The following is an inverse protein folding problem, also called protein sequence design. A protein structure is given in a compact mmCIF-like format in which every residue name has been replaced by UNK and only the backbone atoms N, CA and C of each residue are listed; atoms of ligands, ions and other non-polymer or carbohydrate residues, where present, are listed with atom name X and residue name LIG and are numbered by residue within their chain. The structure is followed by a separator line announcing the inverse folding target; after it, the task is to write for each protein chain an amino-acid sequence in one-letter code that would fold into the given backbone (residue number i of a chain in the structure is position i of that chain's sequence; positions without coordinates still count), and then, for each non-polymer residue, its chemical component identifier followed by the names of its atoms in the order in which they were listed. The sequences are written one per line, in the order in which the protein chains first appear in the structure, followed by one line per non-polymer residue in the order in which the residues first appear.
data_IF_471804527949
#
_entry.id   IF_471804527949
#
_cell.length_a   1.000
_cell.length_b   1.000
_cell.length_c   1.000
_cell.angle_alpha   90.00
_cell.angle_beta   90.00
_cell.angle_gamma   90.00
#
_symmetry.space_group_name_H-M   'P 1'
#
loop_
_entity.id
_entity.type
_entity.pdbx_description
1 polymer ?
#
# COMPACT_ATOMS: atom_id res chain seq x y z
N UNK A 1 2.56 -29.20 -24.91
CA UNK A 1 2.25 -27.53 -24.34
C UNK A 1 1.91 -27.66 -22.84
N UNK A 2 1.78 -27.48 -21.92
CA UNK A 2 1.45 -27.98 -20.16
C UNK A 2 1.37 -26.25 -20.05
N UNK A 3 0.55 -25.48 -20.65
CA UNK A 3 0.11 -23.99 -19.60
C UNK A 3 0.10 -24.55 -17.96
N UNK A 4 0.99 -24.33 -17.54
CA UNK A 4 0.45 -24.15 -16.16
C UNK A 4 -0.06 -22.81 -15.57
N UNK A 5 -1.39 -23.13 -15.43
CA UNK A 5 -2.31 -22.50 -15.06
C UNK A 5 -2.52 -22.23 -13.60
N UNK A 6 -1.86 -20.54 -13.55
CA UNK A 6 -1.26 -20.49 -12.07
C UNK A 6 -2.44 -20.26 -11.02
N UNK A 7 -2.93 -21.52 -9.88
CA UNK A 7 -4.21 -22.07 -9.74
C UNK A 7 -4.51 -20.70 -8.55
N UNK A 8 -3.78 -19.92 -8.54
CA UNK A 8 -3.67 -18.63 -7.54
C UNK A 8 -4.82 -17.47 -8.50
N UNK A 9 -4.29 -17.37 -9.74
CA UNK A 9 -5.15 -16.72 -9.91
C UNK A 9 -7.06 -16.35 -9.84
N UNK A 10 -7.10 -17.25 -9.21
CA UNK A 10 -9.00 -17.67 -9.07
C UNK A 10 -9.90 -17.37 -8.45
N UNK A 11 -8.99 -17.10 -7.34
CA UNK A 11 -9.62 -16.78 -5.69
C UNK A 11 -9.86 -16.08 -5.35
N UNK A 12 -9.33 -14.77 -5.85
CA UNK A 12 -9.25 -13.07 -5.19
C UNK A 12 -9.09 -12.28 -6.59
N UNK A 13 -10.25 -11.16 -6.62
CA UNK A 13 -9.78 -10.29 -7.12
C UNK A 13 -8.76 -9.25 -6.79
N UNK A 14 -7.45 -9.65 -7.41
CA UNK A 14 -6.49 -8.74 -6.95
C UNK A 14 -7.14 -6.48 -6.52
N UNK A 15 -7.68 -6.67 -5.84
CA UNK A 15 -7.99 -5.45 -4.97
C UNK A 15 -6.51 -4.80 -4.95
N UNK A 16 -6.00 -3.80 -5.55
CA UNK A 16 -4.58 -2.87 -4.87
C UNK A 16 -4.71 -3.18 -3.53
N UNK A 17 -3.74 -3.56 -2.78
CA UNK A 17 -3.29 -3.57 -1.45
C UNK A 17 -1.89 -2.37 -1.08
N UNK A 18 -1.80 -1.58 -0.17
CA UNK A 18 -0.59 -1.26 0.19
C UNK A 18 -0.17 -1.23 1.60
N UNK A 19 0.88 -1.30 1.98
CA UNK A 19 1.61 -1.58 3.70
C UNK A 19 2.04 0.05 3.10
N UNK A 20 1.86 1.15 4.00
CA UNK A 20 2.53 2.03 4.10
C UNK A 20 3.38 2.25 5.46
N UNK A 21 4.67 2.78 5.47
CA UNK A 21 4.84 2.92 7.13
C UNK A 21 5.46 4.00 7.28
N UNK A 22 5.28 4.71 8.75
CA UNK A 22 5.61 6.11 8.72
C UNK A 22 6.68 6.10 9.67
N UNK A 23 7.99 7.01 10.03
CA UNK A 23 8.64 6.80 10.97
C UNK A 23 8.09 7.54 11.91
N UNK A 24 7.65 7.67 13.08
CA UNK A 24 7.38 7.96 14.41
C UNK A 24 7.85 7.67 15.87
N UNK A 25 7.32 8.62 16.57
CA UNK A 25 7.56 8.48 18.11
C UNK A 25 6.84 7.05 18.69
N UNK A 26 7.36 6.50 19.83
CA UNK A 26 6.52 5.33 19.89
C UNK A 26 5.37 6.01 20.64
N UNK A 27 3.57 5.35 20.09
CA UNK A 27 2.82 5.81 21.20
C UNK A 27 2.05 7.22 19.86
N UNK A 28 3.01 7.69 19.21
CA UNK A 28 2.04 8.23 18.14
C UNK A 28 0.86 7.66 17.60
N UNK A 29 -0.21 8.92 17.45
CA UNK A 29 -1.65 8.46 16.84
C UNK A 29 -1.77 8.80 15.30
N UNK A 30 -0.89 9.11 15.10
CA UNK A 30 -1.23 9.80 13.53
C UNK A 30 -0.37 9.54 12.09
N UNK A 31 -0.24 7.91 12.76
CA UNK A 31 0.36 7.11 11.80
C UNK A 31 -0.95 6.78 10.68
N UNK A 32 -2.42 7.11 10.66
CA UNK A 32 -3.15 6.75 9.90
C UNK A 32 -3.67 8.04 9.11
N UNK A 33 -3.12 9.26 9.30
CA UNK A 33 -3.41 10.56 8.92
C UNK A 33 -2.38 10.91 7.81
N UNK A 34 -1.35 10.32 8.50
CA UNK A 34 0.11 10.63 7.39
C UNK A 34 -0.26 9.57 6.61
N UNK A 35 -0.25 7.92 6.28
CA UNK A 35 -1.14 7.36 5.39
C UNK A 35 -1.47 7.72 3.94
N UNK A 36 -2.77 8.62 4.96
CA UNK A 36 -3.96 8.66 4.14
C UNK A 36 -2.76 9.97 2.92
N UNK A 37 -2.34 11.23 3.64
CA UNK A 37 -1.48 12.32 2.60
C UNK A 37 -0.73 11.75 1.55
N UNK A 38 0.15 10.54 2.50
CA UNK A 38 0.75 9.61 1.08
C UNK A 38 -0.26 9.08 -0.04
N UNK A 39 -1.54 8.12 0.46
CA UNK A 39 -2.38 7.56 -0.27
C UNK A 39 -3.16 8.03 -1.30
N UNK A 40 -3.72 9.34 -0.69
CA UNK A 40 -4.99 9.86 -1.45
C UNK A 40 -4.30 10.28 -2.71
N UNK A 41 -3.24 10.69 -3.54
CA UNK A 41 -3.06 10.69 -4.58
C UNK A 41 -3.14 9.96 -5.91
N UNK A 42 -3.47 8.65 -5.37
CA UNK A 42 -4.04 7.16 -5.81
C UNK A 42 -4.69 7.56 -6.16
N UNK A 43 -5.65 8.05 -5.55
CA UNK A 43 -7.60 8.14 -6.28
C UNK A 43 -7.42 9.17 -6.62
N UNK A 44 -6.44 10.86 -6.40
CA UNK A 44 -6.65 11.60 -7.43
C UNK A 44 -6.45 11.26 -9.01
N UNK A 45 -5.13 10.23 -9.22
CA UNK A 45 -4.19 9.50 -10.33
C UNK A 45 -5.32 8.71 -11.34
N UNK A 46 -5.51 8.07 -10.46
CA UNK A 46 -6.35 6.75 -10.46
C UNK A 46 -7.66 6.53 -10.98
N UNK A 47 -8.37 7.65 -10.23
CA UNK A 47 -9.65 7.54 -9.46
C UNK A 47 -9.95 6.42 -8.56
N UNK A 48 -11.52 5.67 -9.98
CA UNK A 48 -11.73 4.34 -8.76
C UNK A 48 -10.79 2.95 -8.84
N UNK A 49 -10.01 2.68 -9.85
CA UNK A 49 -8.50 1.89 -9.75
C UNK A 49 -7.68 2.34 -8.39
N UNK A 50 -8.03 3.71 -8.69
CA UNK A 50 -6.74 4.57 -7.38
C UNK A 50 -7.53 3.60 -6.02
N UNK A 51 -8.21 3.55 -5.71
CA UNK A 51 -9.26 2.59 -4.49
C UNK A 51 -8.48 1.59 -4.22
N UNK A 52 -8.42 1.39 -2.93
CA UNK A 52 -7.43 0.25 -2.17
C UNK A 52 -7.62 0.03 -0.63
N UNK A 53 -7.18 -1.25 -0.14
CA UNK A 53 -7.15 -1.88 1.08
C UNK A 53 -5.50 -1.23 1.48
N UNK A 54 -5.37 -0.89 2.64
CA UNK A 54 -4.11 -0.54 3.55
C UNK A 54 -4.21 -0.64 4.62
N UNK A 55 -3.30 -0.70 5.05
CA UNK A 55 -2.48 -0.83 6.75
C UNK A 55 -2.45 0.93 6.90
N UNK A 56 -1.58 1.16 8.12
CA UNK A 56 -0.86 2.11 8.64
C UNK A 56 -0.12 1.77 9.79
N UNK A 57 0.84 1.18 9.46
CA UNK A 57 1.92 0.89 10.86
C UNK A 57 2.78 1.84 10.94
N UNK A 58 3.59 2.04 12.63
CA UNK A 58 4.43 3.38 12.76
C UNK A 58 5.69 2.22 13.07
N UNK A 59 6.98 3.42 12.72
CA UNK A 59 8.15 2.48 12.62
C UNK A 59 9.44 3.12 13.51
N UNK A 60 10.20 2.43 13.93
CA UNK A 60 11.44 3.25 14.62
C UNK A 60 12.14 4.16 13.62
N UNK A 61 12.29 3.96 12.37
CA UNK A 61 13.10 4.82 11.35
C UNK A 61 12.87 4.06 9.90
N UNK A 62 13.32 4.87 8.73
CA UNK A 62 12.68 4.61 7.05
C UNK A 62 14.19 4.38 6.75
N UNK A 63 14.81 3.62 5.91
CA UNK A 63 15.85 3.68 4.89
C UNK A 63 15.83 4.93 4.30
N UNK A 64 17.03 5.73 4.47
CA UNK A 64 17.89 7.23 3.71
C UNK A 64 16.68 8.06 4.70
N UNK A 65 16.75 7.89 6.09
CA UNK A 65 15.93 8.66 7.14
C UNK A 65 14.96 9.74 5.95
N UNK A 66 13.95 8.11 5.35
CA UNK A 66 12.58 8.56 4.84
C UNK A 66 11.21 9.18 5.97
N UNK A 67 10.32 9.91 6.00
CA UNK A 67 9.69 9.81 6.75
C UNK A 67 8.76 9.05 6.70
N UNK A 68 8.31 8.89 5.50
CA UNK A 68 7.22 7.66 5.07
C UNK A 68 7.25 7.10 3.90
N UNK A 69 7.36 5.36 4.08
CA UNK A 69 7.81 4.71 2.88
C UNK A 69 6.30 3.90 2.63
N UNK A 70 6.41 3.98 0.87
CA UNK A 70 5.03 2.81 0.86
C UNK A 70 5.54 1.40 -0.09
N UNK A 71 5.00 0.48 0.21
CA UNK A 71 4.85 -0.76 -0.62
C UNK A 71 3.55 -0.88 -1.37
N UNK A 72 3.48 -1.14 -2.72
CA UNK A 72 1.92 -1.41 -2.95
C UNK A 72 1.93 -2.36 -4.27
N UNK A 73 0.84 -3.77 -4.07
CA UNK A 73 0.65 -4.91 -4.63
C UNK A 73 -0.27 -3.70 -6.13
N UNK A 74 0.08 -4.41 -7.11
CA UNK A 74 -0.95 -4.01 -8.04
C UNK A 74 -1.31 -4.83 -9.43
N UNK A 75 -2.53 -5.31 -9.94
CA UNK A 75 -2.77 -5.58 -11.17
C UNK A 75 -1.85 -5.46 -12.47
N UNK A 76 -1.27 -6.11 -13.30
CA UNK A 76 -0.75 -5.45 -14.62
C UNK A 76 -1.92 -6.09 -15.65
N UNK A 77 -1.86 -5.25 -16.71
CA UNK A 77 -2.17 -6.13 -18.12
C UNK A 77 -1.29 -6.39 -18.70
#
# INVERSE_FOLDING_TARGET
MLTIADPYHRFMPYEPVTVPSAAADPGSPDGPLIVNGALLHFIDLWRDAGRRARTAVNVASLPANALVETETVVELK
#
